data_IF_601711715611
#
_entry.id   IF_601711715611
#
_cell.length_a   1.000
_cell.length_b   1.000
_cell.length_c   1.000
_cell.angle_alpha   90.00
_cell.angle_beta   90.00
_cell.angle_gamma   90.00
#
_symmetry.space_group_name_H-M   'P 1'
#
loop_
_entity.id
_entity.type
_entity.pdbx_description
1 polymer ?
#
# COMPACT_ATOMS: atom_id res chain seq x y z
N UNK A 1 -27.52 -27.21 43.75
CA UNK A 1 -26.90 -27.66 44.47
C UNK A 1 -25.88 -27.85 44.90
N UNK A 2 -25.52 -26.88 45.84
CA UNK A 2 -23.93 -26.98 46.99
C UNK A 2 -23.20 -27.44 46.50
N UNK A 3 -21.77 -26.17 46.65
CA UNK A 3 -21.46 -26.28 47.67
C UNK A 3 -19.98 -24.91 47.65
N UNK A 4 -20.07 -23.59 48.41
CA UNK A 4 -19.42 -23.35 50.15
C UNK A 4 -18.02 -23.48 49.47
N UNK A 5 -16.97 -22.38 49.58
CA UNK A 5 -16.70 -21.81 50.84
C UNK A 5 -15.67 -20.67 50.72
N UNK A 6 -15.70 -19.56 50.79
CA UNK A 6 -14.89 -18.77 52.26
C UNK A 6 -13.87 -19.08 52.81
N UNK A 7 -12.56 -18.07 52.89
CA UNK A 7 -11.69 -17.35 53.97
C UNK A 7 -11.03 -16.61 53.26
N UNK A 8 -11.00 -14.84 53.76
CA UNK A 8 -10.12 -14.33 54.84
C UNK A 8 -8.44 -14.71 54.81
N UNK A 9 -7.90 -13.50 54.99
CA UNK A 9 -8.15 -11.98 55.61
C UNK A 9 -5.83 -12.00 55.52
N UNK A 10 -5.58 -10.61 55.54
CA UNK A 10 -5.35 -9.86 57.03
C UNK A 10 -4.36 -8.99 55.89
N UNK A 11 -4.65 -7.56 56.35
CA UNK A 11 -3.48 -6.26 56.96
C UNK A 11 -2.34 -5.81 55.83
N UNK A 12 -2.44 -5.02 55.39
CA UNK A 12 -2.14 -3.58 55.88
C UNK A 12 -0.88 -3.34 56.61
N UNK A 13 -0.74 -1.76 56.42
CA UNK A 13 0.35 -0.51 57.13
C UNK A 13 1.36 0.02 56.66
N UNK A 14 1.89 1.22 56.28
CA UNK A 14 1.62 2.40 56.87
C UNK A 14 1.99 2.86 55.81
N UNK A 15 1.48 4.60 55.38
CA UNK A 15 1.20 6.16 56.94
C UNK A 15 2.51 6.44 57.42
N UNK A 16 2.77 7.85 56.81
CA UNK A 16 2.01 8.95 56.40
C UNK A 16 2.83 10.43 56.10
N UNK A 17 2.76 11.45 56.52
CA UNK A 17 1.87 12.12 57.07
C UNK A 17 1.73 13.60 56.26
N UNK A 18 0.85 14.65 55.83
CA UNK A 18 0.12 15.56 56.01
C UNK A 18 0.64 16.73 56.83
N UNK A 19 0.42 18.18 55.99
CA UNK A 19 -0.04 19.21 57.05
C UNK A 19 -0.40 20.35 56.18
N UNK A 20 -1.55 21.16 55.51
CA UNK A 20 -2.51 21.96 56.23
C UNK A 20 -2.34 23.32 56.16
N UNK A 21 -3.20 24.20 55.60
CA UNK A 21 -3.51 25.54 56.03
C UNK A 21 -4.86 26.02 55.48
N UNK A 22 -5.74 26.63 56.18
CA UNK A 22 -6.71 26.99 55.75
C UNK A 22 -7.02 28.58 55.71
N UNK A 23 -7.81 29.11 54.82
CA UNK A 23 -8.75 30.45 55.06
C UNK A 23 -10.34 30.89 54.61
N UNK A 24 -11.26 30.86 54.76
CA UNK A 24 -12.57 30.50 54.78
C UNK A 24 -12.76 32.12 54.65
N UNK A 25 -13.89 32.88 53.59
CA UNK A 25 -14.45 34.29 53.93
C UNK A 25 -16.12 33.88 53.07
N UNK A 26 -16.71 33.57 53.68
CA UNK A 26 -18.11 33.69 53.15
C UNK A 26 -19.04 35.04 53.28
N UNK A 27 -19.17 35.77 52.27
CA UNK A 27 -21.18 36.77 52.32
C UNK A 27 -21.66 36.70 51.16
N UNK A 28 -22.90 36.40 51.14
CA UNK A 28 -23.99 36.48 50.05
C UNK A 28 -24.40 38.15 50.13
N UNK A 29 -24.70 38.03 48.53
CA UNK A 29 -25.68 39.36 48.16
C UNK A 29 -26.84 38.66 47.13
N UNK A 30 -27.65 38.50 47.12
CA UNK A 30 -28.92 38.64 45.96
C UNK A 30 -29.34 39.74 45.72
N UNK A 31 -29.37 40.70 44.45
CA UNK A 31 -30.35 41.27 44.41
C UNK A 31 -30.47 41.63 42.47
N UNK A 32 -31.12 41.77 41.84
CA UNK A 32 -31.53 41.95 40.87
C UNK A 32 -31.14 41.14 39.30
N UNK A 33 -31.56 41.15 38.41
CA UNK A 33 -31.46 40.69 37.16
C UNK A 33 -32.22 42.36 36.37
N UNK A 34 -31.57 42.99 35.47
CA UNK A 34 -32.59 43.03 33.95
C UNK A 34 -32.02 42.42 32.98
N UNK A 35 -32.55 42.19 31.80
CA UNK A 35 -32.27 42.47 30.66
C UNK A 35 -31.48 41.70 29.80
N UNK A 36 -31.92 40.77 28.58
CA UNK A 36 -30.75 40.42 27.64
C UNK A 36 -30.51 41.12 27.27
N UNK A 37 -28.79 40.75 27.27
CA UNK A 37 -27.76 41.39 26.04
C UNK A 37 -27.44 40.27 25.76
N UNK A 38 -27.86 39.83 24.08
CA UNK A 38 -27.00 38.86 23.45
C UNK A 38 -25.31 39.39 23.51
N UNK A 39 -24.96 37.86 24.12
CA UNK A 39 -23.25 37.76 23.52
C UNK A 39 -23.15 38.10 22.17
N UNK A 40 -22.16 39.07 22.42
CA UNK A 40 -21.50 39.50 21.08
C UNK A 40 -20.60 38.06 20.73
N UNK A 41 -20.81 37.24 19.58
CA UNK A 41 -19.91 36.05 19.09
C UNK A 41 -18.59 37.15 19.28
N UNK A 42 -17.81 36.63 20.54
CA UNK A 42 -16.33 37.09 20.64
C UNK A 42 -15.89 36.51 19.81
N UNK A 43 -14.99 37.62 18.65
CA UNK A 43 -13.64 37.72 17.99
C UNK A 43 -12.75 35.81 17.67
N UNK A 44 -12.91 35.09 18.51
CA UNK A 44 -12.69 34.12 18.58
C UNK A 44 -13.45 32.50 17.41
N UNK A 45 -14.15 32.87 16.81
CA UNK A 45 -14.79 32.28 16.11
C UNK A 45 -14.12 32.91 14.32
N UNK A 46 -13.86 34.34 14.51
CA UNK A 46 -12.90 34.49 13.12
C UNK A 46 -11.32 33.90 13.23
N UNK A 47 -10.65 33.96 14.36
CA UNK A 47 -8.99 33.17 14.11
C UNK A 47 -9.19 31.66 13.83
N UNK A 48 -10.70 31.29 14.02
CA UNK A 48 -10.15 29.68 12.96
C UNK A 48 -10.28 30.21 11.25
N UNK A 49 -9.16 29.99 10.75
CA UNK A 49 -8.35 30.67 9.67
C UNK A 49 -9.20 30.54 8.18
N UNK A 50 -9.28 32.05 8.05
CA UNK A 50 -9.18 31.74 6.11
C UNK A 50 -8.18 31.22 5.65
N UNK A 51 -7.75 30.14 5.43
CA UNK A 51 -7.32 29.53 4.52
C UNK A 51 -7.80 30.41 2.87
N UNK A 52 -7.06 31.11 2.54
CA UNK A 52 -6.24 31.70 1.30
C UNK A 52 -6.93 30.80 0.31
N UNK A 53 -8.54 30.88 -0.35
CA UNK A 53 -9.19 30.03 -1.21
C UNK A 53 -7.81 29.94 -2.19
N UNK A 54 -7.50 28.51 -2.41
CA UNK A 54 -6.30 28.09 -3.34
C UNK A 54 -6.75 28.57 -5.21
N UNK A 55 -6.10 29.13 -5.82
CA UNK A 55 -6.40 29.53 -6.63
C UNK A 55 -6.58 28.77 -7.88
N UNK A 56 -7.66 28.70 -8.61
CA UNK A 56 -7.78 27.74 -9.86
C UNK A 56 -6.57 28.12 -10.97
N UNK A 57 -6.14 27.64 -12.04
CA UNK A 57 -4.86 28.26 -13.08
C UNK A 57 -5.42 27.26 -14.25
N UNK A 58 -5.27 27.74 -15.35
CA UNK A 58 -5.30 26.96 -16.57
C UNK A 58 -3.12 26.73 -17.13
N UNK A 59 -3.10 25.74 -16.85
CA UNK A 59 -1.81 25.21 -17.35
C UNK A 59 -0.91 25.06 -18.81
N UNK A 60 -0.07 25.67 -19.25
CA UNK A 60 0.73 25.91 -20.19
C UNK A 60 -0.01 24.75 -21.58
N UNK A 61 0.47 23.61 -21.48
CA UNK A 61 0.02 22.71 -22.22
C UNK A 61 -1.76 22.86 -22.85
N UNK A 62 -2.33 23.19 -21.83
CA UNK A 62 -3.68 23.44 -22.58
C UNK A 62 -3.78 24.71 -23.25
N UNK A 63 -3.15 25.95 -22.98
CA UNK A 63 -3.04 27.44 -23.64
C UNK A 63 -2.39 27.08 -25.04
N UNK A 64 -1.02 26.17 -25.25
CA UNK A 64 -0.65 25.88 -26.26
C UNK A 64 -0.96 25.24 -27.38
N UNK A 65 -1.94 24.31 -26.50
CA UNK A 65 -2.56 23.46 -27.74
C UNK A 65 -3.85 24.39 -28.18
N UNK A 66 -3.76 25.77 -28.00
CA UNK A 66 -5.40 25.75 -27.82
C UNK A 66 -6.40 25.90 -27.32
N UNK A 67 -6.87 24.66 -26.52
CA UNK A 67 -7.35 23.60 -25.97
C UNK A 67 -8.10 24.06 -24.84
N UNK A 68 -8.12 25.96 -24.98
CA UNK A 68 -8.86 26.44 -23.66
C UNK A 68 -10.43 26.64 -23.80
N UNK A 69 -11.12 26.15 -22.33
CA UNK A 69 -12.36 26.01 -22.09
C UNK A 69 -12.70 26.96 -21.04
N UNK A 70 -14.14 26.92 -20.99
CA UNK A 70 -14.86 28.03 -20.31
C UNK A 70 -15.79 27.17 -19.19
N UNK A 71 -15.75 25.57 -19.42
CA UNK A 71 -16.35 24.81 -18.76
C UNK A 71 -15.17 24.30 -17.82
N UNK A 72 -15.59 24.13 -16.56
CA UNK A 72 -15.02 24.32 -14.94
C UNK A 72 -16.00 24.54 -14.37
N UNK A 73 -15.79 23.30 -12.89
CA UNK A 73 -16.44 23.79 -11.82
C UNK A 73 -15.35 23.46 -10.47
N UNK A 74 -15.60 24.54 -9.19
CA UNK A 74 -14.39 24.36 -8.71
C UNK A 74 -15.20 23.54 -7.09
N UNK A 75 -14.27 23.06 -5.91
CA UNK A 75 -14.39 22.62 -5.24
C UNK A 75 -13.45 23.29 -3.75
N UNK A 76 -13.32 23.42 -3.12
CA UNK A 76 -12.55 23.34 -2.14
C UNK A 76 -10.70 23.52 -2.39
N UNK A 77 -10.33 22.13 -3.20
CA UNK A 77 -8.96 21.65 -3.53
C UNK A 77 -8.66 21.30 -4.69
N UNK A 78 -10.29 21.04 -5.85
CA UNK A 78 -9.95 20.87 -7.25
C UNK A 78 -10.49 21.60 -7.87
N UNK A 79 -10.02 22.03 -9.40
CA UNK A 79 -10.70 22.48 -10.40
C UNK A 79 -11.01 21.20 -11.42
N UNK A 80 -12.32 20.70 -11.45
CA UNK A 80 -12.67 19.97 -12.62
C UNK A 80 -12.96 21.01 -13.99
N UNK A 81 -12.61 20.08 -14.84
CA UNK A 81 -12.55 20.69 -16.12
C UNK A 81 -12.45 19.90 -17.72
N UNK A 82 -13.28 20.14 -18.83
CA UNK A 82 -13.78 19.26 -19.86
C UNK A 82 -13.97 20.22 -20.76
N UNK A 83 -13.80 19.21 -22.17
CA UNK A 83 -13.37 19.97 -23.41
C UNK A 83 -15.29 20.10 -24.19
N UNK A 84 -15.33 20.78 -25.53
CA UNK A 84 -16.55 21.43 -26.05
C UNK A 84 -16.90 20.50 -26.77
N UNK A 85 -16.44 19.21 -27.25
CA UNK A 85 -16.78 17.96 -27.95
C UNK A 85 -17.55 16.92 -27.43
N UNK A 86 -17.91 16.93 -26.45
CA UNK A 86 -18.76 16.06 -25.52
C UNK A 86 -19.62 16.85 -24.95
N UNK A 87 -20.87 16.97 -24.72
CA UNK A 87 -21.58 17.37 -23.40
C UNK A 87 -21.91 16.61 -22.40
N UNK A 88 -20.95 16.69 -21.19
CA UNK A 88 -20.58 15.97 -20.06
C UNK A 88 -21.46 16.00 -18.99
N UNK A 89 -22.46 17.37 -18.99
CA UNK A 89 -23.38 17.32 -17.76
C UNK A 89 -24.79 16.57 -18.69
N UNK A 90 -25.04 16.68 -20.07
CA UNK A 90 -25.74 15.72 -20.20
C UNK A 90 -25.85 14.64 -20.45
N UNK A 91 -24.61 14.25 -20.63
CA UNK A 91 -23.70 12.96 -20.98
C UNK A 91 -24.57 12.44 -19.02
N UNK A 92 -23.54 12.89 -18.35
CA UNK A 92 -24.20 12.44 -16.10
C UNK A 92 -25.65 12.63 -16.07
N UNK A 93 -26.61 13.71 -16.85
CA UNK A 93 -27.80 13.45 -16.54
C UNK A 93 -28.59 11.86 -16.69
N UNK A 94 -28.37 11.74 -18.30
CA UNK A 94 -28.63 10.56 -18.65
C UNK A 94 -28.43 9.39 -17.49
N UNK A 95 -27.43 9.40 -16.61
CA UNK A 95 -26.96 8.61 -15.67
C UNK A 95 -27.70 8.87 -13.91
N UNK A 96 -28.47 10.37 -13.77
CA UNK A 96 -28.66 10.30 -13.13
C UNK A 96 -28.01 11.61 -11.91
N UNK A 97 -26.90 11.91 -12.02
CA UNK A 97 -25.92 12.78 -12.06
C UNK A 97 -26.82 14.13 -12.64
N UNK A 98 -27.36 15.23 -11.50
CA UNK A 98 -28.15 16.50 -12.09
C UNK A 98 -27.01 18.09 -12.72
N UNK A 99 -25.41 17.36 -11.97
CA UNK A 99 -24.59 18.23 -12.52
C UNK A 99 -23.57 17.28 -12.36
N UNK A 100 -22.87 16.83 -13.35
CA UNK A 100 -21.95 15.48 -13.38
C UNK A 100 -20.42 15.89 -13.14
N UNK A 101 -20.20 17.33 -13.53
CA UNK A 101 -18.49 17.73 -13.42
C UNK A 101 -18.96 18.05 -11.84
N UNK A 102 -20.01 19.06 -11.13
CA UNK A 102 -19.24 19.17 -9.83
C UNK A 102 -19.84 17.89 -8.66
N UNK A 103 -20.23 16.80 -9.27
CA UNK A 103 -20.39 15.64 -8.40
C UNK A 103 -19.04 14.72 -8.31
N UNK A 104 -18.40 14.79 -9.51
CA UNK A 104 -16.75 14.43 -9.52
C UNK A 104 -15.90 15.01 -8.62
N UNK A 105 -15.91 16.59 -9.07
CA UNK A 105 -15.49 17.63 -7.87
C UNK A 105 -15.57 17.07 -6.51
N UNK A 106 -16.79 17.11 -5.91
CA UNK A 106 -16.93 16.90 -4.25
C UNK A 106 -16.58 15.40 -4.50
N UNK A 107 -16.85 14.50 -5.39
CA UNK A 107 -16.18 12.76 -5.20
C UNK A 107 -14.91 12.92 -4.62
N UNK A 108 -14.05 13.71 -5.43
CA UNK A 108 -12.52 14.02 -5.10
C UNK A 108 -12.34 14.46 -3.31
N UNK A 109 -13.67 15.25 -3.70
CA UNK A 109 -13.08 15.86 -2.01
C UNK A 109 -13.02 15.05 -1.01
N UNK A 110 -13.40 14.00 -1.05
CA UNK A 110 -13.62 12.53 -0.17
C UNK A 110 -12.85 11.59 -0.69
N UNK A 111 -12.16 11.94 -1.36
CA UNK A 111 -10.54 11.07 -1.71
C UNK A 111 -9.47 12.20 -1.27
N UNK A 112 -9.58 13.42 -1.16
CA UNK A 112 -8.51 14.04 -0.60
C UNK A 112 -9.06 13.78 0.97
N UNK A 113 -9.69 14.37 1.39
CA UNK A 113 -10.17 13.57 3.01
C UNK A 113 -9.58 12.65 3.14
N UNK A 114 -10.08 11.20 2.59
CA UNK A 114 -9.42 10.20 2.91
C UNK A 114 -7.63 10.39 3.34
N UNK A 115 -7.17 10.65 1.70
CA UNK A 115 -5.54 10.37 2.05
C UNK A 115 -4.71 11.40 2.85
N UNK A 116 -5.50 12.86 3.08
CA UNK A 116 -4.60 13.96 3.41
C UNK A 116 -5.15 14.06 5.04
N UNK A 117 -6.34 14.09 5.39
CA UNK A 117 -6.52 13.84 6.95
C UNK A 117 -7.10 12.84 7.68
N UNK A 118 -7.38 11.76 6.79
CA UNK A 118 -7.24 10.57 7.76
C UNK A 118 -6.29 9.37 7.85
N UNK A 119 -5.32 9.40 6.62
CA UNK A 119 -4.59 8.58 6.66
C UNK A 119 -2.95 9.52 7.17
N UNK A 120 -3.33 10.59 6.55
CA UNK A 120 -1.93 11.58 6.94
C UNK A 120 -0.97 10.94 5.97
N UNK A 121 -0.94 10.96 4.41
CA UNK A 121 -0.09 10.78 3.68
C UNK A 121 0.73 11.77 3.61
N UNK A 122 0.36 12.88 2.73
CA UNK A 122 0.85 14.45 2.60
C UNK A 122 0.01 14.97 2.47
N UNK A 123 0.13 16.26 3.05
CA UNK A 123 -0.47 17.44 3.41
C UNK A 123 -0.03 18.12 2.30
N UNK A 124 -0.75 18.55 0.68
CA UNK A 124 -0.21 19.77 -0.31
C UNK A 124 0.07 20.93 0.83
N UNK A 125 -0.57 21.38 2.06
CA UNK A 125 -0.38 22.68 2.18
C UNK A 125 0.88 22.81 2.76
N UNK A 126 1.72 21.72 2.86
CA UNK A 126 3.32 21.63 2.80
C UNK A 126 3.83 22.23 1.59
N UNK A 127 3.34 21.61 0.79
CA UNK A 127 4.29 22.21 -0.75
C UNK A 127 3.36 23.45 -1.37
N UNK A 128 4.79 24.29 -1.62
CA UNK A 128 4.29 25.59 -2.36
C UNK A 128 3.23 25.90 -3.71
N UNK A 129 3.33 24.58 -4.21
CA UNK A 129 2.10 24.92 -5.34
C UNK A 129 1.14 24.46 -4.93
N UNK A 130 0.97 23.09 -3.79
CA UNK A 130 0.08 22.66 -3.37
C UNK A 130 -0.79 23.38 -2.32
N UNK A 131 -0.29 24.28 -1.97
CA UNK A 131 -1.03 25.24 -1.03
C UNK A 131 -1.61 26.38 -1.34
N UNK A 132 -1.16 26.76 -2.81
CA UNK A 132 -1.57 28.10 -3.49
C UNK A 132 -2.45 27.53 -4.50
N UNK A 133 -2.54 26.57 -5.55
CA UNK A 133 -2.99 25.73 -6.31
C UNK A 133 -4.13 24.92 -5.93
N UNK A 134 -5.59 24.83 -6.58
CA UNK A 134 -6.32 23.64 -6.76
C UNK A 134 -5.80 22.90 -7.47
N UNK A 135 -5.76 21.24 -7.37
CA UNK A 135 -5.76 20.48 -8.40
C UNK A 135 -6.52 20.26 -9.34
N UNK A 136 -6.22 20.23 -10.82
CA UNK A 136 -6.92 20.58 -12.30
C UNK A 136 -7.27 18.82 -12.51
N UNK A 137 -8.28 18.88 -12.50
CA UNK A 137 -8.95 17.22 -12.87
C UNK A 137 -9.42 17.42 -14.14
N UNK A 138 -8.95 16.93 -15.59
CA UNK A 138 -9.59 16.93 -16.86
C UNK A 138 -10.30 15.94 -16.85
N UNK A 139 -11.94 16.11 -17.43
CA UNK A 139 -12.50 15.15 -17.75
C UNK A 139 -12.26 14.57 -19.57
N UNK A 140 -10.93 13.70 -19.37
CA UNK A 140 -10.51 13.51 -20.80
C UNK A 140 -11.49 12.54 -21.80
N UNK A 141 -11.60 12.62 -22.96
CA UNK A 141 -11.99 12.73 -23.91
C UNK A 141 -12.98 13.36 -24.29
N UNK A 142 -13.36 14.61 -23.93
CA UNK A 142 -14.28 15.71 -23.89
C UNK A 142 -13.61 16.36 -24.66
N UNK A 143 -12.35 16.81 -25.18
CA UNK A 143 -11.63 17.78 -26.32
C UNK A 143 -12.03 16.28 -27.76
N UNK A 144 -12.41 18.10 -28.62
CA UNK A 144 -11.41 17.62 -30.13
C UNK A 144 -10.01 17.15 -30.72
N UNK A 145 -10.25 16.45 -31.52
CA UNK A 145 -8.86 16.27 -32.28
C UNK A 145 -8.31 15.38 -32.08
N UNK A 146 -8.53 14.48 -30.54
CA UNK A 146 -7.42 13.65 -29.65
C UNK A 146 -7.12 14.46 -28.72
N UNK A 147 -6.62 15.69 -28.50
CA UNK A 147 -6.24 16.40 -27.32
C UNK A 147 -6.98 15.70 -26.09
N UNK A 148 -6.48 15.55 -25.16
CA UNK A 148 -6.86 14.48 -24.03
C UNK A 148 -7.59 13.19 -24.05
N UNK A 149 -7.10 12.08 -24.69
CA UNK A 149 -7.62 11.16 -25.31
C UNK A 149 -7.95 10.70 -23.81
N UNK A 150 -9.38 9.64 -24.33
CA UNK A 150 -9.86 8.67 -23.04
C UNK A 150 -8.15 7.88 -21.91
N UNK A 151 -7.81 8.83 -20.93
CA UNK A 151 -6.90 8.16 -20.46
C UNK A 151 -6.61 8.45 -19.09
N UNK A 152 -6.21 7.86 -18.41
CA UNK A 152 -5.72 8.39 -16.43
C UNK A 152 -4.25 7.92 -16.56
N UNK A 153 -3.82 9.27 -16.07
CA UNK A 153 -2.70 9.75 -15.67
C UNK A 153 -2.45 10.72 -14.64
N UNK A 154 -1.89 10.71 -14.00
CA UNK A 154 -1.85 11.92 -12.74
C UNK A 154 -0.20 12.69 -12.98
N UNK A 155 0.14 13.63 -12.52
CA UNK A 155 1.46 14.12 -11.72
C UNK A 155 1.32 15.87 -11.57
N UNK A 156 2.49 16.82 -11.97
CA UNK A 156 2.65 17.74 -12.22
C UNK A 156 2.59 18.57 -13.14
N UNK A 157 1.91 19.60 -13.33
CA UNK A 157 1.73 20.40 -14.27
C UNK A 157 3.41 21.64 -14.82
N UNK A 158 3.16 22.17 -15.61
CA UNK A 158 4.79 22.64 -16.34
C UNK A 158 5.10 23.57 -14.97
N UNK A 159 4.45 24.30 -13.21
CA UNK A 159 4.90 25.15 -12.24
C UNK A 159 5.03 24.41 -11.39
N UNK A 160 4.42 22.26 -10.93
CA UNK A 160 4.99 21.93 -10.34
C UNK A 160 3.57 22.07 -9.90
N UNK A 161 2.03 22.22 -10.19
CA UNK A 161 0.94 22.22 -9.64
C UNK A 161 0.34 20.96 -9.83
N UNK A 162 -0.35 20.21 -8.92
CA UNK A 162 -1.16 19.14 -9.34
C UNK A 162 -2.20 18.90 -10.43
N UNK A 163 -1.80 17.96 -11.28
CA UNK A 163 -3.20 17.46 -12.68
C UNK A 163 -3.55 16.38 -12.10
N UNK A 164 -4.89 15.85 -13.33
CA UNK A 164 -5.11 14.58 -12.98
C UNK A 164 -5.67 14.78 -14.51
N UNK A 165 -5.58 13.55 -15.15
CA UNK A 165 -6.62 13.66 -16.13
C UNK A 165 -7.43 11.68 -16.27
N UNK A 166 -8.72 12.12 -16.18
CA UNK A 166 -9.53 10.41 -15.67
C UNK A 166 -10.38 10.83 -17.03
N UNK A 167 -10.93 9.61 -17.70
CA UNK A 167 -12.40 9.87 -19.16
C UNK A 167 -13.24 10.36 -17.94
N UNK A 168 -13.72 11.12 -18.99
CA UNK A 168 -15.69 11.27 -18.40
C UNK A 168 -16.56 10.56 -18.44
N UNK A 169 -16.30 9.32 -18.80
CA UNK A 169 -17.14 8.03 -18.70
C UNK A 169 -16.36 6.81 -18.21
N UNK A 170 -15.34 7.05 -17.00
CA UNK A 170 -15.23 6.30 -16.40
C UNK A 170 -16.07 5.38 -15.45
N UNK A 171 -16.03 4.33 -14.63
CA UNK A 171 -16.52 4.14 -13.60
C UNK A 171 -15.96 4.65 -11.99
N UNK A 172 -16.58 5.60 -11.40
CA UNK A 172 -15.69 6.09 -10.39
C UNK A 172 -16.26 5.71 -9.16
N UNK A 173 -15.31 4.34 -8.82
CA UNK A 173 -16.07 3.31 -7.75
C UNK A 173 -14.55 3.66 -6.98
N UNK A 174 -13.84 4.61 -6.30
CA UNK A 174 -12.67 5.05 -5.77
C UNK A 174 -11.67 4.21 -6.07
N UNK A 175 -11.34 3.42 -6.73
CA UNK A 175 -10.43 3.03 -7.38
C UNK A 175 -9.05 3.56 -8.06
N UNK A 176 -9.24 3.71 -9.57
CA UNK A 176 -8.63 4.71 -10.06
C UNK A 176 -8.31 6.04 -9.85
N UNK A 177 -9.46 6.48 -9.25
CA UNK A 177 -9.26 8.02 -9.09
C UNK A 177 -8.33 8.40 -7.80
N UNK A 178 -8.57 7.29 -6.77
CA UNK A 178 -7.54 7.42 -5.72
C UNK A 178 -6.05 6.91 -6.20
N UNK A 179 -5.92 5.83 -7.08
CA UNK A 179 -4.34 5.62 -7.77
C UNK A 179 -3.99 7.09 -8.22
N UNK A 180 -4.34 7.59 -9.61
CA UNK A 180 -3.65 8.96 -9.96
C UNK A 180 -3.75 10.04 -9.03
N UNK A 181 -5.00 10.07 -8.16
CA UNK A 181 -4.84 11.27 -6.88
C UNK A 181 -3.42 11.07 -6.14
N UNK A 182 -2.73 9.51 -6.29
CA UNK A 182 -2.18 9.71 -5.08
C UNK A 182 -0.28 9.91 -5.86
N UNK A 183 -0.41 9.52 -7.37
CA UNK A 183 0.85 10.63 -8.06
C UNK A 183 1.22 11.55 -7.69
N UNK A 184 0.00 12.80 -7.68
CA UNK A 184 0.16 13.94 -7.19
C UNK A 184 0.17 14.06 -5.89
N UNK A 185 0.23 13.53 -4.86
CA UNK A 185 0.63 13.20 -3.67
C UNK A 185 2.28 13.04 -3.54
N UNK A 186 2.25 12.11 -4.38
CA UNK A 186 3.92 11.27 -4.71
C UNK A 186 4.52 12.62 -5.20
N UNK A 187 4.35 13.05 -5.98
CA UNK A 187 5.26 14.17 -7.04
C UNK A 187 5.39 15.33 -5.56
N UNK A 188 4.44 15.85 -4.55
CA UNK A 188 4.32 16.46 -3.44
C UNK A 188 5.78 16.43 -2.79
N UNK A 189 5.04 15.14 -2.30
CA UNK A 189 6.20 14.31 -1.28
C UNK A 189 7.72 14.23 -1.56
N UNK A 190 8.10 14.02 -3.42
CA UNK A 190 9.08 14.16 -3.76
C UNK A 190 9.76 15.47 -3.66
N UNK A 191 8.96 16.17 -3.96
CA UNK A 191 9.43 18.23 -4.11
C UNK A 191 9.69 18.03 -2.29
N UNK A 192 9.30 17.66 -1.44
CA UNK A 192 9.36 18.18 0.23
C UNK A 192 10.29 17.46 0.34
N UNK A 193 10.53 15.79 0.18
CA UNK A 193 12.04 15.26 0.40
C UNK A 193 13.36 16.11 -0.08
N UNK A 194 13.26 16.39 -1.74
CA UNK A 194 14.17 17.55 -1.94
C UNK A 194 14.82 18.40 -1.18
N UNK A 195 13.40 19.16 -0.90
CA UNK A 195 13.72 20.81 -0.07
C UNK A 195 14.24 20.10 1.30
N UNK A 196 13.69 19.01 1.98
CA UNK A 196 14.74 18.55 3.02
C UNK A 196 16.15 17.68 2.86
N UNK A 197 16.58 17.90 1.90
CA UNK A 197 17.98 17.80 1.65
C UNK A 197 18.51 16.29 1.31
N UNK A 198 17.13 15.42 0.67
CA UNK A 198 16.88 14.32 0.54
C UNK A 198 17.24 14.01 -0.82
N UNK A 199 17.23 15.32 -1.96
CA UNK A 199 17.36 15.06 -3.42
C UNK A 199 16.48 14.78 -4.35
N UNK A 200 14.88 14.60 -3.69
CA UNK A 200 14.01 14.44 -4.13
C UNK A 200 13.55 12.53 -3.89
N UNK A 201 14.03 11.50 -3.81
CA UNK A 201 14.21 10.01 -2.58
C UNK A 201 13.97 9.77 -4.31
N UNK A 202 12.38 9.24 -4.40
CA UNK A 202 12.19 8.15 -5.15
C UNK A 202 11.70 9.02 -6.83
N UNK A 203 12.04 10.12 -6.28
CA UNK A 203 11.46 11.15 -7.11
C UNK A 203 12.50 11.61 -8.15
N UNK A 204 12.56 12.89 -8.77
CA UNK A 204 13.47 13.51 -9.71
C UNK A 204 14.75 12.64 -10.57
N UNK A 205 13.97 12.19 -11.22
CA UNK A 205 14.67 10.96 -12.15
C UNK A 205 15.17 9.97 -11.59
N UNK A 206 15.16 9.47 -10.91
CA UNK A 206 15.88 8.41 -9.68
C UNK A 206 15.73 7.23 -10.85
N UNK A 207 16.36 6.45 -11.40
CA UNK A 207 16.73 5.40 -12.95
C UNK A 207 16.14 4.45 -12.01
N UNK A 208 15.82 4.09 -10.93
CA UNK A 208 15.95 2.90 -10.23
C UNK A 208 14.64 2.87 -9.07
N UNK A 209 13.69 3.59 -9.40
CA UNK A 209 12.78 4.07 -8.38
C UNK A 209 11.33 3.97 -9.58
N UNK A 210 10.68 3.80 -10.39
CA UNK A 210 10.12 4.10 -11.40
C UNK A 210 8.86 3.33 -10.76
N UNK A 211 8.82 1.92 -10.93
CA UNK A 211 7.89 0.66 -10.51
C UNK A 211 7.27 1.20 -9.13
N UNK A 212 8.19 1.84 -8.21
CA UNK A 212 7.46 1.80 -7.30
C UNK A 212 6.17 3.26 -6.60
N UNK A 213 6.56 3.84 -7.93
CA UNK A 213 5.58 4.72 -7.77
C UNK A 213 4.11 4.05 -8.33
N UNK A 214 3.84 3.35 -9.43
CA UNK A 214 2.77 2.56 -9.44
C UNK A 214 2.76 1.44 -8.42
N UNK A 215 3.20 0.74 -7.67
CA UNK A 215 3.31 -0.58 -6.76
C UNK A 215 2.28 0.30 -5.34
N UNK A 216 2.90 1.54 -4.80
CA UNK A 216 2.77 2.36 -4.25
C UNK A 216 1.50 2.76 -4.39
N UNK A 217 0.88 3.64 -5.32
CA UNK A 217 -0.17 4.37 -5.87
C UNK A 217 -1.16 3.33 -5.93
N UNK A 218 -0.89 1.71 -5.83
CA UNK A 218 -1.70 0.61 -6.05
C UNK A 218 -1.96 0.35 -4.56
N UNK A 219 -1.18 0.46 -3.49
CA UNK A 219 -0.88 0.06 -2.32
C UNK A 219 -2.11 1.35 -1.65
N UNK A 220 -1.71 2.38 -1.78
CA UNK A 220 -3.02 3.40 -1.22
C UNK A 220 -4.15 3.30 -1.94
N UNK A 221 -4.31 3.24 -3.26
CA UNK A 221 -6.00 2.69 -3.64
C UNK A 221 -6.38 1.58 -3.11
N UNK A 222 -5.43 0.63 -2.58
CA UNK A 222 -5.90 -0.44 -1.76
C UNK A 222 -6.65 -0.52 -0.42
N UNK A 223 -5.56 0.70 0.19
CA UNK A 223 -6.49 1.60 1.72
C UNK A 223 -8.12 1.97 1.31
N UNK A 224 -8.36 1.95 0.39
CA UNK A 224 -9.84 2.56 0.05
C UNK A 224 -10.41 1.22 -0.43
N UNK A 225 -9.79 0.63 -1.37
CA UNK A 225 -10.33 -0.63 -2.35
C UNK A 225 -9.75 -1.80 -2.14
N UNK A 226 -9.69 -2.34 -0.87
CA UNK A 226 -8.56 -3.58 -0.49
C UNK A 226 -9.27 -4.30 -1.41
N UNK A 227 -10.70 -5.10 -1.87
CA UNK A 227 -11.18 -5.97 -2.52
C UNK A 227 -11.20 -6.04 -4.17
N UNK A 228 -10.25 -4.54 -4.80
CA UNK A 228 -10.04 -4.23 -6.31
C UNK A 228 -8.57 -4.94 -6.54
N UNK A 229 -8.36 -6.24 -6.72
CA UNK A 229 -7.54 -7.13 -6.98
C UNK A 229 -7.22 -7.42 -8.50
N UNK A 230 -7.74 -7.58 -9.42
CA UNK A 230 -8.46 -7.72 -10.70
C UNK A 230 -7.90 -6.21 -11.50
N UNK A 231 -7.39 -6.01 -11.98
CA UNK A 231 -7.10 -4.69 -13.23
C UNK A 231 -5.08 -4.45 -12.47
N UNK A 232 -4.82 -4.76 -11.54
CA UNK A 232 -3.43 -4.27 -11.31
C UNK A 232 -2.15 -5.25 -11.82
N UNK A 233 -2.50 -5.64 -13.09
CA UNK A 233 -1.07 -7.07 -13.75
C UNK A 233 -1.37 -8.16 -12.94
N UNK A 234 -0.84 -9.02 -13.67
CA UNK A 234 -0.38 -10.07 -13.59
C UNK A 234 0.34 -11.50 -12.35
N UNK A 235 -0.28 -10.73 -11.18
CA UNK A 235 1.15 -11.29 -9.93
C UNK A 235 1.14 -12.57 -9.68
N UNK A 236 0.13 -13.19 -9.81
CA UNK A 236 -0.34 -14.82 -9.54
C UNK A 236 0.48 -15.93 -10.27
N UNK A 237 1.26 -15.60 -11.43
CA UNK A 237 1.99 -16.28 -12.35
C UNK A 237 3.46 -15.71 -12.33
N UNK A 238 4.17 -14.49 -11.93
CA UNK A 238 4.85 -13.97 -11.67
C UNK A 238 5.58 -13.52 -10.75
N UNK A 239 5.31 -14.53 -9.44
CA UNK A 239 5.72 -14.32 -8.13
C UNK A 239 7.14 -14.11 -8.10
N UNK A 240 7.79 -14.98 -8.94
CA UNK A 240 9.02 -15.48 -9.45
C UNK A 240 10.10 -14.09 -9.75
N UNK A 241 9.16 -13.01 -10.40
CA UNK A 241 10.37 -12.00 -10.62
C UNK A 241 10.53 -11.54 -9.73
N UNK A 242 11.61 -10.28 -9.62
CA UNK A 242 12.14 -9.44 -8.59
C UNK A 242 11.16 -8.71 -8.52
N UNK A 243 11.05 -8.24 -6.87
CA UNK A 243 10.23 -7.10 -6.46
C UNK A 243 10.86 -5.76 -7.35
N UNK A 244 9.56 -5.38 -7.83
CA UNK A 244 9.35 -3.92 -8.34
C UNK A 244 10.18 -4.34 -9.98
N UNK A 245 9.95 -5.44 -10.55
CA UNK A 245 10.12 -5.65 -12.32
C UNK A 245 9.25 -4.95 -13.10
N UNK A 246 9.51 -5.17 -14.10
CA UNK A 246 8.90 -4.53 -15.31
C UNK A 246 7.29 -5.08 -15.60
N UNK A 247 7.73 -6.51 -15.15
CA UNK A 247 6.66 -7.64 -15.36
C UNK A 247 5.54 -7.71 -14.20
N UNK A 248 6.03 -7.06 -13.19
CA UNK A 248 4.80 -7.23 -11.83
C UNK A 248 4.91 -5.49 -11.73
N UNK A 249 5.08 -4.70 -12.38
CA UNK A 249 4.83 -3.01 -12.13
C UNK A 249 4.22 -2.40 -11.49
N UNK A 250 2.79 -3.00 -11.02
CA UNK A 250 1.49 -2.79 -10.57
C UNK A 250 1.09 -3.89 -9.64
N UNK A 251 1.93 -5.21 -9.40
CA UNK A 251 1.59 -5.88 -8.88
C UNK A 251 2.17 -6.27 -6.82
N UNK A 252 3.21 -5.42 -7.57
CA UNK A 252 4.39 -5.50 -6.16
C UNK A 252 3.96 -4.47 -4.78
N UNK A 253 2.42 -4.21 -4.59
CA UNK A 253 2.27 -3.80 -3.18
C UNK A 253 1.98 -4.35 -1.82
N UNK A 254 2.34 -5.84 -2.36
CA UNK A 254 1.27 -6.76 -0.94
C UNK A 254 2.84 -6.67 0.10
N UNK A 255 4.21 -5.69 -0.79
CA UNK A 255 5.53 -6.26 0.35
C UNK A 255 4.96 -4.64 1.13
N UNK A 256 4.15 -3.39 0.82
CA UNK A 256 4.11 -2.91 1.52
C UNK A 256 3.22 -3.03 2.44
N UNK A 257 1.97 -3.91 2.48
CA UNK A 257 0.91 -5.18 3.10
C UNK A 257 1.14 -5.29 4.07
N UNK A 258 2.56 -6.43 3.96
CA UNK A 258 3.38 -6.47 5.06
C UNK A 258 4.00 -5.46 5.83
N UNK A 259 4.98 -4.97 5.48
CA UNK A 259 5.67 -4.00 6.45
C UNK A 259 4.31 -3.18 7.21
N UNK A 260 2.99 -2.55 6.66
CA UNK A 260 2.21 -2.07 7.20
C UNK A 260 1.60 -2.46 8.48
N UNK A 261 1.63 -3.67 8.11
CA UNK A 261 0.85 -4.67 9.28
C UNK A 261 2.25 -5.31 10.11
N UNK A 262 3.23 -4.99 10.25
CA UNK A 262 4.45 -4.94 10.64
C UNK A 262 5.23 -4.24 11.96
N UNK A 263 5.39 -2.85 11.25
CA UNK A 263 5.66 -1.65 11.27
C UNK A 263 4.74 -0.90 11.69
N UNK A 264 3.59 -0.77 10.94
CA UNK A 264 2.91 0.30 11.14
C UNK A 264 2.40 0.73 9.56
N UNK A 265 1.27 1.76 9.55
CA UNK A 265 1.17 2.21 8.22
C UNK A 265 1.97 3.30 8.00
N UNK A 266 2.13 4.10 9.30
CA UNK A 266 2.93 5.30 8.63
C UNK A 266 4.61 5.26 8.37
N UNK A 267 5.39 4.42 8.53
CA UNK A 267 6.41 3.99 7.91
C UNK A 267 6.28 3.98 6.21
N UNK A 268 5.46 3.59 5.81
CA UNK A 268 5.28 3.56 4.50
C UNK A 268 5.47 5.23 3.92
N UNK A 269 5.14 6.42 4.22
CA UNK A 269 5.44 7.54 4.61
C UNK A 269 6.54 7.60 4.75
N UNK A 270 7.09 7.46 5.69
CA UNK A 270 8.85 7.81 6.10
C UNK A 270 9.41 7.53 4.94
N UNK A 271 9.51 6.37 4.20
CA UNK A 271 9.83 5.98 3.02
C UNK A 271 10.58 6.81 1.65
N UNK A 272 9.38 7.72 1.33
CA UNK A 272 8.94 8.96 0.54
C UNK A 272 9.60 9.65 0.85
N UNK A 273 9.52 10.49 2.52
CA UNK A 273 9.85 11.79 2.93
C UNK A 273 11.56 11.10 3.44
N UNK A 274 11.82 10.47 3.78
CA UNK A 274 13.36 9.87 3.25
C UNK A 274 14.36 9.10 3.04
N UNK A 275 13.42 8.42 1.42
CA UNK A 275 14.46 8.07 0.47
C UNK A 275 16.00 9.30 -0.13
N UNK A 276 17.04 8.73 -0.12
CA UNK A 276 18.16 9.56 -0.75
C UNK A 276 17.74 9.02 -2.17
N UNK A 277 18.15 10.44 -3.11
CA UNK A 277 18.16 10.46 -4.68
C UNK A 277 19.53 9.26 -4.99
N UNK A 278 19.11 8.59 -5.99
CA UNK A 278 19.30 7.36 -6.40
C UNK A 278 19.81 5.85 -5.79
N UNK A 279 19.14 5.77 -4.60
CA UNK A 279 18.70 5.15 -3.47
C UNK A 279 17.62 4.17 -4.34
N UNK A 280 17.98 2.99 -4.31
CA UNK A 280 16.48 2.07 -4.51
C UNK A 280 15.74 1.74 -3.57
N UNK A 281 14.42 1.38 -3.57
CA UNK A 281 13.47 1.41 -2.99
C UNK A 281 13.86 0.27 -1.94
N UNK A 282 14.34 -1.01 -2.19
CA UNK A 282 14.77 -1.46 -1.07
C UNK A 282 15.98 -1.55 -0.17
N UNK A 283 16.96 -0.67 -0.42
CA UNK A 283 17.86 -0.01 0.29
C UNK A 283 17.09 1.42 1.15
N UNK A 284 16.26 2.71 0.59
CA UNK A 284 15.52 3.01 1.81
C UNK A 284 14.62 2.12 3.00
N UNK A 285 13.89 0.98 2.63
CA UNK A 285 13.22 0.51 3.40
C UNK A 285 14.54 -0.53 4.22
N UNK A 286 15.55 -0.94 3.87
CA UNK A 286 16.30 -1.45 4.69
C UNK A 286 16.84 -0.50 5.96
N UNK A 287 17.20 1.00 5.38
CA UNK A 287 17.30 1.45 5.88
C UNK A 287 16.64 2.75 7.23
N UNK A 288 15.99 3.05 6.31
CA UNK A 288 14.09 3.43 7.06
C UNK A 288 14.01 2.61 8.59
N UNK A 289 14.02 1.58 8.20
CA UNK A 289 13.38 0.24 9.36
C UNK A 289 15.14 -0.15 10.14
N UNK A 290 16.00 0.27 9.99
CA UNK A 290 17.05 -0.35 10.47
C UNK A 290 17.35 -2.08 10.52
N UNK A 291 16.92 -2.88 9.59
CA UNK A 291 17.21 -3.60 8.72
C UNK A 291 18.86 -4.18 8.38
N UNK A 292 19.46 -5.32 9.66
CA UNK A 292 20.35 -5.88 8.61
C UNK A 292 20.09 -6.74 7.84
N UNK A 293 20.77 -7.76 7.13
CA UNK A 293 20.37 -8.70 5.98
C UNK A 293 19.35 -9.58 6.66
N UNK A 294 19.79 -10.08 7.91
CA UNK A 294 18.85 -11.44 8.36
C UNK A 294 17.60 -11.04 8.61
N UNK A 295 17.05 -9.60 9.29
CA UNK A 295 16.19 -9.01 9.60
C UNK A 295 15.19 -8.93 8.17
N UNK A 296 15.84 -8.46 7.23
CA UNK A 296 15.36 -7.82 6.04
C UNK A 296 15.15 -9.31 5.30
N UNK A 297 15.71 -10.13 5.57
CA UNK A 297 15.68 -11.51 4.71
C UNK A 297 14.61 -12.17 4.77
N UNK A 298 14.13 -12.21 6.70
CA UNK A 298 12.91 -12.56 7.22
C UNK A 298 11.94 -11.72 6.85
N UNK A 299 11.90 -10.77 6.75
CA UNK A 299 10.91 -9.52 6.04
C UNK A 299 10.27 -9.87 4.59
N UNK A 300 11.74 -10.72 3.88
CA UNK A 300 11.17 -10.84 2.73
C UNK A 300 10.49 -12.26 2.27
N UNK A 301 11.00 -13.25 3.40
CA UNK A 301 10.44 -14.69 3.64
C UNK A 301 8.93 -14.44 4.21
N UNK A 302 8.50 -13.38 5.05
CA UNK A 302 7.01 -13.29 5.64
C UNK A 302 6.29 -12.98 4.55
N UNK A 303 6.59 -11.73 4.20
CA UNK A 303 6.09 -11.19 2.53
C UNK A 303 5.87 -12.33 1.53
N UNK A 304 6.70 -13.10 2.00
CA UNK A 304 6.11 -14.60 0.38
C UNK A 304 5.19 -15.08 1.15
N UNK A 305 5.70 -15.88 2.20
CA UNK A 305 4.35 -16.72 2.74
C UNK A 305 3.16 -16.36 3.24
N UNK A 306 2.89 -15.20 3.44
CA UNK A 306 1.62 -14.33 3.81
C UNK A 306 0.65 -14.52 2.27
N UNK A 307 1.31 -14.50 0.83
CA UNK A 307 0.43 -14.30 -0.39
C UNK A 307 0.06 -15.87 -0.85
N UNK A 308 0.40 -17.54 0.11
CA UNK A 308 -0.19 -18.29 0.11
C UNK A 308 -1.43 -18.61 0.14
N UNK A 309 -2.41 -17.39 1.24
CA UNK A 309 -3.91 -17.00 1.74
C UNK A 309 -4.18 -15.69 1.42
N UNK A 310 -2.71 -15.09 0.90
CA UNK A 310 -3.23 -13.56 1.61
C UNK A 310 -3.64 -12.74 2.68
N UNK A 311 -2.47 -13.45 3.41
CA UNK A 311 -3.01 -12.98 5.54
C UNK A 311 -1.95 -11.71 5.53
N UNK A 312 -3.07 -10.75 5.38
CA UNK A 312 -2.73 -9.50 5.34
C UNK A 312 -4.07 -8.84 6.75
N UNK A 313 -4.19 -7.91 6.90
CA UNK A 313 -5.23 -7.51 7.79
C UNK A 313 -6.38 -6.69 6.87
N UNK A 314 -6.05 -6.71 5.65
CA UNK A 314 -7.28 -6.55 4.61
C UNK A 314 -7.20 -7.41 3.63
N UNK A 315 -6.81 -9.06 4.42
CA UNK A 315 -6.66 -10.42 3.39
C UNK A 315 -8.59 -10.88 2.99
N UNK A 316 -9.40 -10.54 4.35
CA UNK A 316 -10.48 -10.72 3.70
C UNK A 316 -11.37 -10.60 2.45
N UNK A 317 -10.74 -9.08 2.35
CA UNK A 317 -11.33 -8.13 1.10
C UNK A 317 -10.41 -8.68 -0.03
N UNK A 318 -9.13 -8.26 0.20
CA UNK A 318 -8.77 -8.91 -1.03
C UNK A 318 -8.76 -10.53 -1.84
N UNK A 319 -9.08 -11.47 -0.83
CA UNK A 319 -9.59 -12.60 -1.02
C UNK A 319 -10.78 -12.79 -1.73
N UNK A 320 -11.82 -11.55 -1.44
CA UNK A 320 -13.48 -11.76 -1.72
C UNK A 320 -13.28 -11.57 -3.18
N UNK A 321 -12.33 -11.46 -3.91
CA UNK A 321 -12.27 -11.05 -5.51
C UNK A 321 -10.90 -11.78 -5.95
N UNK A 322 -10.21 -12.47 -5.36
CA UNK A 322 -9.56 -13.53 -5.80
C UNK A 322 -10.03 -14.77 -6.07
N UNK A 323 -10.66 -15.09 -5.08
CA UNK A 323 -11.97 -16.59 -4.67
C UNK A 323 -13.33 -15.60 -4.95
N UNK A 324 -13.63 -14.90 -6.29
CA UNK A 324 -14.84 -14.50 -6.40
C UNK A 324 -15.53 -16.10 -6.58
N UNK A 325 -17.17 -15.62 -6.25
CA UNK A 325 -18.10 -17.09 -6.41
C UNK A 325 -17.80 -17.75 -4.87
N UNK A 326 -16.84 -17.32 -3.80
CA UNK A 326 -16.41 -18.35 -2.63
C UNK A 326 -16.09 -19.40 -2.70
N UNK A 327 -16.48 -20.38 -1.65
CA UNK A 327 -15.72 -21.69 -1.40
C UNK A 327 -13.98 -21.57 -0.44
N UNK A 328 -13.93 -22.62 -0.60
CA UNK A 328 -13.20 -23.39 0.46
C UNK A 328 -11.86 -22.91 -0.27
N UNK A 329 -10.59 -23.00 0.49
CA UNK A 329 -9.34 -22.39 0.04
C UNK A 329 -8.95 -23.36 -1.02
N UNK A 330 -8.60 -23.03 -2.39
CA UNK A 330 -7.46 -23.44 -3.37
C UNK A 330 -6.32 -22.78 -3.48
N UNK A 331 -5.18 -23.31 -3.98
CA UNK A 331 -3.70 -22.48 -4.24
C UNK A 331 -4.02 -22.04 -5.48
N UNK A 332 -4.32 -20.85 -6.19
CA UNK A 332 -4.15 -19.64 -7.02
C UNK A 332 -3.16 -20.03 -7.59
N UNK A 333 -2.05 -20.04 -7.62
CA UNK A 333 -0.98 -20.74 -8.34
C UNK A 333 0.26 -21.64 -7.13
N UNK A 334 1.20 -22.15 -8.11
CA UNK A 334 1.78 -23.55 -7.68
C UNK A 334 2.63 -23.33 -8.68
N UNK A 335 4.37 -23.37 -8.05
CA UNK A 335 5.35 -23.77 -9.18
C UNK A 335 5.77 -25.46 -9.26
N UNK A 336 5.86 -25.97 -10.06
CA UNK A 336 6.00 -26.94 -10.28
C UNK A 336 7.65 -27.34 -10.20
N UNK A 337 7.79 -28.43 -9.38
CA UNK A 337 8.88 -29.36 -9.09
C UNK A 337 9.66 -30.20 -10.48
N UNK A 338 10.78 -30.37 -10.89
CA UNK A 338 11.86 -31.52 -11.54
C UNK A 338 11.78 -32.58 -10.56
N UNK A 339 11.59 -33.03 -10.70
CA UNK A 339 12.15 -34.78 -9.85
C UNK A 339 13.57 -34.92 -10.29
N UNK A 340 14.49 -35.40 -9.33
CA UNK A 340 15.90 -35.60 -9.88
C UNK A 340 15.96 -37.37 -8.97
N UNK A 341 15.22 -37.76 -8.96
CA UNK A 341 15.01 -39.52 -8.31
C UNK A 341 15.35 -39.26 -6.28
N UNK A 342 15.07 -40.32 -6.19
CA UNK A 342 15.88 -40.19 -4.72
C UNK A 342 15.42 -38.92 -3.75
N UNK A 343 13.68 -38.66 -3.74
CA UNK A 343 13.21 -37.34 -2.91
C UNK A 343 14.09 -36.06 -3.53
N UNK A 344 14.48 -35.81 -4.12
CA UNK A 344 15.27 -34.76 -4.76
C UNK A 344 14.83 -33.99 -5.51
N UNK A 345 14.20 -33.03 -5.52
CA UNK A 345 13.91 -31.71 -6.55
C UNK A 345 14.42 -30.34 -7.07
N UNK A 346 14.20 -30.07 -8.28
CA UNK A 346 14.88 -28.78 -8.74
C UNK A 346 13.75 -28.07 -9.48
N UNK A 347 14.04 -26.78 -9.20
CA UNK A 347 12.81 -25.49 -9.61
C UNK A 347 13.70 -25.42 -11.20
N UNK A 348 12.73 -25.02 -11.74
CA UNK A 348 13.10 -25.38 -13.21
C UNK A 348 13.98 -23.40 -13.16
N UNK A 349 15.07 -23.54 -14.34
CA UNK A 349 15.83 -21.93 -14.19
C UNK A 349 15.32 -21.14 -14.68
N UNK A 350 13.79 -21.30 -15.96
CA UNK A 350 12.90 -19.95 -15.54
C UNK A 350 11.68 -19.56 -14.88
N UNK A 351 11.83 -20.39 -13.62
CA UNK A 351 11.18 -20.45 -12.76
C UNK A 351 11.76 -20.01 -11.45
N UNK A 352 12.71 -20.12 -11.34
CA UNK A 352 13.78 -19.45 -10.25
C UNK A 352 13.55 -18.21 -9.46
N UNK A 353 13.20 -18.17 -8.59
CA UNK A 353 12.95 -16.85 -8.28
C UNK A 353 14.23 -15.81 -8.21
N UNK A 354 13.89 -14.42 -8.89
CA UNK A 354 14.77 -13.30 -8.54
C UNK A 354 14.72 -12.83 -7.60
N UNK A 355 15.43 -11.59 -7.15
CA UNK A 355 15.83 -11.03 -6.03
C UNK A 355 14.18 -10.33 -5.43
N UNK A 356 14.12 -10.94 -4.28
CA UNK A 356 13.05 -10.79 -3.80
C UNK A 356 11.59 -11.23 -4.06
N UNK A 357 11.69 -12.10 -5.27
CA UNK A 357 10.57 -12.91 -6.07
C UNK A 357 10.55 -13.97 -5.13
N UNK A 358 9.54 -14.97 -5.41
CA UNK A 358 9.30 -16.36 -4.87
C UNK A 358 8.49 -17.17 -5.31
N UNK A 359 9.14 -18.38 -5.23
CA UNK A 359 7.95 -19.72 -5.45
C UNK A 359 6.77 -20.37 -4.40
N UNK A 360 5.84 -21.01 -4.80
CA UNK A 360 4.76 -21.50 -4.08
C UNK A 360 5.00 -22.86 -4.34
N UNK A 361 5.39 -23.71 -4.14
CA UNK A 361 5.21 -25.20 -4.10
C UNK A 361 4.46 -26.24 -3.40
N UNK A 362 3.18 -26.71 -3.70
CA UNK A 362 1.90 -27.46 -3.20
C UNK A 362 2.89 -28.40 -2.97
N UNK A 363 2.47 -29.59 -1.44
CA UNK A 363 3.60 -30.53 -1.22
C UNK A 363 2.15 -31.61 -0.93
N UNK A 364 2.04 -32.74 -1.72
CA UNK A 364 1.10 -33.60 -0.86
C UNK A 364 2.04 -35.03 0.56
N UNK A 365 1.20 -34.55 1.36
CA UNK A 365 2.23 -35.81 2.98
C UNK A 365 1.66 -36.74 2.29
N UNK A 366 2.29 -37.70 2.46
CA UNK A 366 2.20 -39.21 2.88
C UNK A 366 1.71 -39.76 4.42
N UNK A 367 0.70 -38.92 5.27
CA UNK A 367 0.68 -39.14 6.33
C UNK A 367 1.22 -39.00 7.70
N UNK A 368 2.51 -38.34 7.35
CA UNK A 368 3.59 -38.15 8.85
C UNK A 368 3.83 -36.66 8.48
N UNK A 369 5.47 -36.86 9.03
CA UNK A 369 6.46 -35.45 9.19
C UNK A 369 6.77 -35.10 7.64
N UNK A 370 6.39 -33.89 7.16
CA UNK A 370 7.19 -33.61 6.39
C UNK A 370 8.80 -33.06 6.76
N UNK A 371 9.91 -33.46 6.11
CA UNK A 371 11.17 -33.01 5.92
C UNK A 371 11.72 -31.78 4.76
N UNK A 372 12.20 -30.81 4.82
CA UNK A 372 12.36 -30.27 3.38
C UNK A 372 14.02 -29.73 4.41
N UNK A 373 14.83 -29.77 3.01
CA UNK A 373 16.17 -29.28 3.31
C UNK A 373 16.19 -28.50 1.47
N UNK A 374 17.57 -27.07 1.78
CA UNK A 374 17.22 -26.45 0.22
C UNK A 374 18.84 -26.40 0.16
N UNK A 375 18.88 -26.74 -1.10
CA UNK A 375 20.71 -26.06 -1.37
C UNK A 375 20.27 -24.88 -2.60
N UNK A 376 20.82 -24.28 -1.99
CA UNK A 376 21.29 -22.93 -3.47
C UNK A 376 22.28 -23.50 -4.26
N UNK A 377 21.79 -23.06 -5.77
CA UNK A 377 22.40 -23.50 -7.17
C UNK A 377 22.75 -22.54 -7.82
N UNK A 378 23.18 -20.88 -6.84
CA UNK A 378 23.67 -19.43 -7.71
C UNK A 378 24.83 -19.82 -7.45
N UNK A 379 25.22 -19.10 -8.20
CA UNK A 379 26.99 -18.89 -8.28
C UNK A 379 27.39 -17.31 -7.80
N UNK A 380 25.96 -16.55 -7.87
CA UNK A 380 26.01 -14.99 -7.30
C UNK A 380 26.73 -14.75 -6.35
N UNK A 381 27.10 -13.83 -6.21
CA UNK A 381 28.08 -13.21 -4.63
C UNK A 381 26.42 -13.15 -3.95
N UNK A 382 26.94 -13.43 -2.44
CA UNK A 382 25.84 -12.84 -1.97
C UNK A 382 24.17 -13.57 -2.14
N UNK A 383 24.06 -15.13 -3.23
CA UNK A 383 22.89 -15.80 -3.09
C UNK A 383 22.70 -16.14 -1.79
N UNK A 384 21.37 -15.93 -1.35
CA UNK A 384 20.66 -16.47 -0.09
C UNK A 384 19.28 -16.93 -0.08
N UNK A 385 18.61 -17.46 0.36
CA UNK A 385 16.87 -17.87 0.59
C UNK A 385 16.25 -17.96 1.56
N UNK A 386 14.92 -17.63 1.92
CA UNK A 386 14.61 -18.23 3.05
C UNK A 386 13.00 -18.92 2.19
N UNK A 387 12.97 -20.52 3.05
CA UNK A 387 11.91 -20.98 2.82
C UNK A 387 11.32 -21.37 4.53
N UNK A 388 9.82 -21.84 3.59
CA UNK A 388 8.74 -21.65 4.62
C UNK A 388 7.39 -22.73 4.28
N UNK A 389 7.51 -23.56 5.50
CA UNK A 389 6.50 -24.44 5.19
C UNK A 389 5.22 -23.47 6.23
N UNK A 390 3.84 -24.28 5.08
CA UNK A 390 2.69 -23.21 5.60
C UNK A 390 1.27 -24.45 5.01
N UNK A 391 0.88 -24.55 6.43
CA UNK A 391 -0.59 -24.99 6.54
C UNK A 391 -1.90 -24.20 6.04
N UNK A 392 -2.85 -24.81 6.02
CA UNK A 392 -3.75 -23.84 5.23
C UNK A 392 -5.08 -25.07 5.05
N UNK A 393 -6.12 -24.50 5.84
CA UNK A 393 -7.25 -25.05 6.14
C UNK A 393 -8.27 -24.66 5.50
N UNK A 394 -9.45 -25.28 5.20
CA UNK A 394 -10.41 -24.85 4.23
C UNK A 394 -10.94 -23.16 4.38
N UNK A 395 -11.02 -22.89 5.46
CA UNK A 395 -11.44 -21.53 5.69
C UNK A 395 -10.18 -20.51 5.56
N UNK A 396 -9.32 -20.65 4.90
CA UNK A 396 -8.25 -20.00 4.72
C UNK A 396 -7.30 -19.76 6.14
N UNK A 397 -7.52 -20.24 7.40
CA UNK A 397 -7.15 -19.98 8.29
C UNK A 397 -5.31 -20.99 7.72
N UNK A 398 -4.71 -20.45 8.11
CA UNK A 398 -2.96 -20.46 8.71
C UNK A 398 -2.18 -20.94 9.39
N UNK A 399 -1.06 -21.84 9.27
CA UNK A 399 -0.17 -22.08 10.15
C UNK A 399 0.73 -21.95 9.35
N UNK A 400 2.02 -21.25 10.17
CA UNK A 400 3.40 -20.76 9.18
C UNK A 400 4.67 -22.27 10.32
N UNK A 401 5.22 -22.82 9.55
CA UNK A 401 6.56 -23.14 10.34
C UNK A 401 7.25 -22.03 10.63
N UNK A 402 8.86 -22.12 11.32
CA UNK A 402 9.84 -21.54 11.42
C UNK A 402 10.45 -20.97 10.02
N UNK A 403 10.93 -19.90 9.64
CA UNK A 403 11.79 -20.00 8.20
C UNK A 403 13.24 -20.22 8.48
N UNK A 404 13.44 -20.60 7.23
CA UNK A 404 15.13 -21.16 7.31
C UNK A 404 15.67 -20.91 5.84
N UNK A 405 16.69 -20.82 6.38
CA UNK A 405 17.69 -20.62 5.21
C UNK A 405 18.39 -22.19 4.41
N UNK A 406 19.12 -22.16 3.39
CA UNK A 406 19.75 -22.82 2.49
C UNK A 406 20.80 -24.36 3.67
N UNK A 407 20.78 -25.18 4.23
CA UNK A 407 21.65 -25.68 5.04
C UNK A 407 20.67 -26.48 5.94
N UNK A 408 19.82 -25.49 6.34
CA UNK A 408 19.05 -25.84 7.47
C UNK A 408 17.81 -27.17 7.10
N UNK A 409 17.01 -27.74 7.84
CA UNK A 409 16.03 -28.60 7.96
C UNK A 409 14.66 -28.45 8.60
N UNK A 410 14.26 -28.30 7.64
CA UNK A 410 12.20 -27.58 8.51
C UNK A 410 11.84 -28.97 8.32
N UNK A 411 11.19 -29.38 9.70
CA UNK A 411 10.41 -30.34 9.66
C UNK A 411 8.68 -30.03 9.96
N UNK A 412 7.71 -30.67 9.30
CA UNK A 412 6.34 -29.53 9.54
C UNK A 412 5.64 -31.01 9.33
N UNK A 413 4.28 -30.99 10.13
CA UNK A 413 3.25 -31.97 10.13
C UNK A 413 2.07 -30.63 10.04
N UNK A 414 0.73 -31.67 8.88
CA UNK A 414 -0.68 -31.09 9.18
C UNK A 414 -1.05 -31.46 10.25
N UNK A 415 -1.75 -30.67 11.13
CA UNK A 415 -2.41 -30.72 12.00
C UNK A 415 -4.28 -30.89 12.04
N UNK A 416 -5.15 -31.61 12.75
CA UNK A 416 -6.14 -31.86 12.02
C UNK A 416 -7.16 -30.44 11.76
N UNK A 417 -8.02 -31.00 10.86
CA UNK A 417 -8.49 -29.54 10.08
C UNK A 417 -7.50 -28.90 8.67
N UNK A 418 -6.30 -28.94 9.16
CA UNK A 418 -5.32 -28.45 7.81
C UNK A 418 -5.35 -29.56 6.53
N UNK A 419 -5.48 -28.76 5.18
CA UNK A 419 -5.96 -30.31 4.07
C UNK A 419 -4.99 -29.61 2.89
N UNK A 420 -4.30 -28.40 3.04
CA UNK A 420 -2.88 -28.18 2.08
C UNK A 420 -1.72 -27.72 2.99
N UNK A 421 -0.91 -28.31 2.34
CA UNK A 421 0.57 -27.81 2.79
C UNK A 421 0.98 -27.18 1.49
N UNK A 422 1.96 -25.66 1.79
CA UNK A 422 2.59 -24.93 0.50
C UNK A 422 3.87 -25.32 1.30
N UNK A 423 4.94 -25.24 0.84
CA UNK A 423 6.67 -24.71 0.73
C UNK A 423 6.74 -23.33 -0.30
N UNK A 424 6.75 -22.53 0.58
CA UNK A 424 7.45 -21.49 -0.02
C UNK A 424 9.06 -20.90 -0.41
N UNK A 425 9.62 -20.56 -1.01
CA UNK A 425 11.05 -20.15 -0.95
C UNK A 425 11.16 -18.76 -1.92
N UNK A 426 11.39 -17.87 -0.95
CA UNK A 426 11.93 -16.22 -1.12
C UNK A 426 13.58 -16.46 -1.57
N UNK A 427 13.74 -16.19 -2.96
CA UNK A 427 15.21 -15.08 -2.92
C UNK A 427 15.60 -14.13 -2.06
N UNK A 428 16.47 -13.95 -1.20
CA UNK A 428 17.12 -13.14 -0.42
C UNK A 428 18.59 -12.39 -0.45
N UNK A 429 19.52 -12.16 -1.82
CA UNK A 429 20.22 -12.35 -1.70
C UNK A 429 21.07 -10.90 -0.37
N UNK A 430 22.10 -11.41 -0.04
CA UNK A 430 22.69 -10.16 0.88
C UNK A 430 23.28 -9.08 0.25
N UNK A 431 23.55 -9.05 -1.16
CA UNK A 431 23.98 -8.24 -2.28
C UNK A 431 22.71 -7.53 -2.84
N UNK A 432 22.39 -6.61 -2.50
CA UNK A 432 21.00 -6.09 -3.69
C UNK A 432 22.04 -5.45 -5.10
N UNK A 433 20.75 -5.75 -5.95
CA UNK A 433 21.58 -5.50 -7.05
C UNK A 433 20.26 -4.41 -7.93
N UNK A 434 20.94 -3.29 -8.78
CA UNK A 434 20.07 -2.31 -9.20
C UNK A 434 19.67 -2.75 -10.64
N UNK A 435 18.77 -2.74 -11.13
CA UNK A 435 18.11 -2.90 -12.44
C UNK A 435 17.22 -1.58 -12.73
N UNK A 436 17.89 -0.89 -13.64
CA UNK A 436 16.86 0.22 -14.18
C UNK A 436 15.52 0.30 -14.84
N UNK A 437 14.67 0.79 -14.54
CA UNK A 437 13.63 1.13 -15.31
C UNK A 437 13.11 0.54 -16.98
N UNK A 438 12.29 0.53 -16.92
CA UNK A 438 11.77 -0.05 -18.61
C UNK A 438 12.28 -1.22 -19.03
N UNK A 439 13.25 -2.40 -18.61
CA UNK A 439 14.05 -3.42 -18.77
C UNK A 439 13.09 -4.99 -18.37
N UNK A 440 12.67 -4.86 -19.53
CA UNK A 440 12.07 -6.28 -19.38
C UNK A 440 12.89 -7.52 -19.76
N UNK A 441 12.35 -8.32 -19.15
CA UNK A 441 13.29 -9.66 -19.06
C UNK A 441 14.37 -9.82 -18.25
N UNK A 442 14.81 -8.82 -17.18
CA UNK A 442 16.08 -8.50 -16.99
C UNK A 442 15.93 -8.76 -15.37
N UNK A 443 16.74 -10.12 -14.92
CA UNK A 443 17.14 -10.53 -13.28
C UNK A 443 17.96 -11.55 -12.84
N UNK A 444 18.78 -11.51 -12.27
CA UNK A 444 19.32 -12.71 -11.86
C UNK A 444 18.47 -13.56 -11.56
N UNK A 445 18.32 -14.98 -11.81
CA UNK A 445 17.86 -15.96 -10.91
C UNK A 445 18.35 -16.60 -9.56
N UNK A 446 18.03 -17.22 -8.72
CA UNK A 446 18.26 -17.19 -7.72
C UNK A 446 18.04 -18.98 -7.54
N UNK A 447 18.55 -19.76 -8.82
CA UNK A 447 18.11 -21.27 -8.55
C UNK A 447 18.04 -21.82 -7.30
N UNK A 448 17.44 -23.49 -7.14
CA UNK A 448 17.68 -24.07 -5.91
C UNK A 448 17.02 -26.00 -6.03
N UNK A 449 17.53 -26.35 -5.43
CA UNK A 449 17.07 -27.87 -5.13
C UNK A 449 16.77 -27.79 -3.51
N UNK A 450 15.90 -29.46 -4.16
CA UNK A 450 15.04 -29.61 -2.41
C UNK A 450 15.60 -30.72 -2.14
N UNK A 451 15.83 -31.41 -1.02
CA UNK A 451 15.75 -32.62 -0.32
C UNK A 451 14.37 -32.84 0.34
N UNK A 452 13.48 -33.86 -0.48
CA UNK A 452 12.10 -34.07 0.45
C UNK A 452 12.12 -35.15 1.13
N UNK A 453 11.37 -35.53 2.07
CA UNK A 453 10.90 -36.50 2.95
C UNK A 453 9.17 -36.37 3.05
N UNK A 454 8.57 -37.66 3.66
CA UNK A 454 7.27 -37.91 3.96
C UNK A 454 6.31 -36.73 3.10
N UNK A 455 6.72 -35.99 1.83
CA UNK A 455 5.66 -35.74 1.05
C UNK A 455 6.29 -35.54 -0.25
N UNK A 456 5.70 -35.86 -1.65
CA UNK A 456 5.94 -35.28 -3.05
C UNK A 456 4.82 -34.29 -3.32
N UNK A 457 5.91 -33.12 -4.21
CA UNK A 457 5.14 -32.27 -4.41
C UNK A 457 4.59 -32.59 -5.51
N UNK A 458 3.23 -31.17 -6.01
CA UNK A 458 1.90 -31.85 -6.55
C UNK A 458 2.25 -31.46 -7.98
#
# INVERSE_FOLDING_TARGET
>A
MVATQARRRVRRLGAGAVCTALVAGSLTAVAAAPAHAAPQASQVQQVQQAQLAKQSRVPRFITDAGAYTGNAVESANFTVRWGNAVDVVAWGRQRGYDNYPQWVANHMEEIWDYYVNQVGWVDPADHPRGSTYRINLYLCGSWSGDFLPRANWAGQDDIGAGHMCLPYDKTWDNWVESHEFNHVLQSFASDINATNGNGGGWGHGNPVSGPVWEAHANYMARMKRPEVVVGSGYYVDRQHFRWLAQETYYGDWMLFNTIRDTYGPEVINRFWYEARQGEHPINTIKRVLGLDHQAFAKLIGDYASRQVVYDFSDGQAIRSDLWRGGGAYRPLHTDPLQSQGGGVYRIASSDAPHQYGHNIVRLNPTGGQVSVQLQGQSTLAGADWRFQLVAVRSDFSVRYSGQFAPGQTANFSLQSGETHMMLVVAATPSQHRNYTMWQVGVGDPFPYQLTITGATPA
#
